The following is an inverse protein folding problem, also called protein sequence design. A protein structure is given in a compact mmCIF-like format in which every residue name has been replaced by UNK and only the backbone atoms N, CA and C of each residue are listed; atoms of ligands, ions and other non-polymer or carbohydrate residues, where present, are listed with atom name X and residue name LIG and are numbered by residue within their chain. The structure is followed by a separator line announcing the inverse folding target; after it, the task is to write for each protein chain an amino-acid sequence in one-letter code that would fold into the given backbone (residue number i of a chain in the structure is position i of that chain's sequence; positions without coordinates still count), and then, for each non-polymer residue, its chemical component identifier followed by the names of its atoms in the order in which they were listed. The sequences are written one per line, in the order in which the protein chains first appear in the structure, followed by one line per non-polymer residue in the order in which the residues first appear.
data_IF_895390392934
#
_entry.id   IF_895390392934
#
_cell.length_a   1.000
_cell.length_b   1.000
_cell.length_c   1.000
_cell.angle_alpha   90.00
_cell.angle_beta   90.00
_cell.angle_gamma   90.00
#
_symmetry.space_group_name_H-M   'P 1'
#
loop_
_entity.id
_entity.type
_entity.pdbx_description
1 polymer ?
#
# COMPACT_ATOMS: atom_id res chain seq x y z
N UNK A 1 28.55 45.67 4.30
CA UNK A 1 27.63 45.15 3.37
C UNK A 1 27.47 43.74 2.83
N UNK A 2 28.97 43.48 2.37
CA UNK A 2 29.07 42.63 1.17
C UNK A 2 29.81 41.58 2.13
N UNK A 3 30.44 41.24 3.43
CA UNK A 3 30.40 40.12 4.40
C UNK A 3 29.10 40.15 5.50
N UNK A 4 28.42 40.58 5.72
CA UNK A 4 27.00 40.81 5.97
C UNK A 4 26.04 39.90 5.04
N UNK A 5 26.31 40.31 3.86
CA UNK A 5 25.40 39.35 2.41
C UNK A 5 26.18 37.91 2.58
N UNK A 6 27.54 37.64 2.39
CA UNK A 6 27.92 36.25 2.82
C UNK A 6 27.19 35.66 3.84
N UNK A 7 27.70 36.09 4.83
CA UNK A 7 26.75 35.39 6.39
C UNK A 7 25.44 34.83 6.21
N UNK A 8 24.14 36.32 5.10
CA UNK A 8 22.74 35.69 5.00
C UNK A 8 22.75 34.40 3.73
N UNK A 9 23.86 34.46 3.14
CA UNK A 9 23.97 33.37 2.11
C UNK A 9 24.09 31.98 2.75
N UNK A 10 25.45 32.13 3.32
CA UNK A 10 25.86 30.97 3.98
C UNK A 10 24.67 30.30 4.70
N UNK A 11 24.25 31.22 6.06
CA UNK A 11 23.21 30.80 6.83
C UNK A 11 22.09 29.83 6.21
N UNK A 12 21.29 30.81 4.61
CA UNK A 12 20.52 30.34 3.66
C UNK A 12 20.72 28.72 3.57
N UNK A 13 22.07 28.64 3.17
CA UNK A 13 22.18 27.25 2.58
C UNK A 13 22.64 26.25 3.95
N UNK A 14 22.89 26.58 4.28
CA UNK A 14 22.95 26.15 5.84
C UNK A 14 21.37 25.15 6.16
N UNK A 15 20.19 26.28 6.27
CA UNK A 15 18.78 25.89 6.56
C UNK A 15 18.59 25.17 5.55
N UNK A 16 18.91 25.62 4.03
CA UNK A 16 18.40 24.51 2.94
C UNK A 16 19.05 22.97 2.81
N UNK A 17 20.09 23.15 3.13
CA UNK A 17 20.79 21.49 3.31
C UNK A 17 20.44 20.63 4.89
N UNK A 18 19.79 21.56 5.91
CA UNK A 18 19.26 21.25 7.08
C UNK A 18 18.31 20.45 6.67
N UNK A 19 17.13 21.41 6.14
CA UNK A 19 15.52 20.93 5.76
C UNK A 19 15.66 19.58 4.81
N UNK A 20 16.85 19.34 3.64
CA UNK A 20 17.05 18.64 2.77
C UNK A 20 17.07 17.21 3.34
N UNK A 21 17.92 17.42 4.39
CA UNK A 21 18.51 16.06 5.78
C UNK A 21 17.61 15.98 6.04
N UNK A 22 16.35 16.65 6.75
CA UNK A 22 15.52 16.33 7.56
C UNK A 22 14.42 15.14 6.79
N UNK A 23 14.28 15.85 5.38
CA UNK A 23 13.26 15.54 4.96
C UNK A 23 13.81 13.80 4.26
N UNK A 24 15.07 14.02 3.93
CA UNK A 24 15.44 12.97 3.64
C UNK A 24 15.43 11.37 4.86
N UNK A 25 15.97 11.99 5.98
CA UNK A 25 15.95 10.68 7.17
C UNK A 25 14.66 10.75 7.55
N UNK A 26 13.15 11.72 7.14
CA UNK A 26 11.75 11.08 7.20
C UNK A 26 11.64 10.25 6.32
N UNK A 27 12.19 10.54 5.20
CA UNK A 27 11.51 8.93 3.71
C UNK A 27 12.48 7.68 4.42
N UNK A 28 13.66 7.69 4.91
CA UNK A 28 14.28 6.57 5.16
C UNK A 28 13.42 5.57 6.10
N UNK A 29 13.43 6.25 7.20
CA UNK A 29 12.59 5.99 8.14
C UNK A 29 11.38 5.14 8.39
N UNK A 30 10.34 6.05 7.02
CA UNK A 30 9.14 5.52 6.53
C UNK A 30 9.39 4.46 5.74
N UNK A 31 10.29 4.36 5.20
CA UNK A 31 10.61 2.92 3.88
C UNK A 31 10.50 1.88 5.16
N UNK A 32 11.81 2.09 5.87
CA UNK A 32 12.17 0.77 7.10
C UNK A 32 10.97 0.46 7.63
N UNK A 33 9.64 1.22 8.19
CA UNK A 33 8.89 0.98 8.96
C UNK A 33 7.93 0.45 8.14
N UNK A 34 7.80 0.61 6.84
CA UNK A 34 6.73 -0.16 6.06
C UNK A 34 7.80 -1.44 5.07
N UNK A 35 8.79 -1.52 5.46
CA UNK A 35 9.44 -2.64 4.88
C UNK A 35 9.19 -3.82 6.12
N UNK A 36 9.52 -2.91 7.36
CA UNK A 36 9.10 -3.58 8.82
C UNK A 36 7.62 -4.44 8.79
N UNK A 37 6.73 -3.47 8.47
CA UNK A 37 5.58 -3.84 8.43
C UNK A 37 4.99 -4.85 7.77
N UNK A 38 5.74 -4.65 6.38
CA UNK A 38 5.47 -5.42 4.89
C UNK A 38 5.91 -6.82 5.43
N UNK A 39 6.87 -7.11 6.17
CA UNK A 39 7.53 -8.63 6.50
C UNK A 39 6.91 -8.99 8.13
N UNK A 40 6.00 -8.02 8.41
CA UNK A 40 5.47 -8.35 9.46
C UNK A 40 4.09 -9.07 9.04
N UNK A 41 3.44 -8.57 8.06
CA UNK A 41 2.00 -8.89 7.32
C UNK A 41 2.29 -10.08 6.22
N UNK A 42 3.51 -10.66 5.99
CA UNK A 42 3.96 -11.82 5.40
C UNK A 42 3.45 -12.75 6.41
N UNK A 43 4.33 -12.53 7.31
CA UNK A 43 4.17 -13.75 8.57
C UNK A 43 2.83 -13.70 9.47
N UNK A 44 2.13 -12.99 9.21
CA UNK A 44 0.87 -12.50 10.24
C UNK A 44 -0.22 -13.14 9.17
N UNK A 45 -0.05 -13.66 7.52
CA UNK A 45 -1.32 -13.10 6.63
C UNK A 45 -0.69 -14.41 5.42
N UNK A 46 -2.12 -14.71 5.48
CA UNK A 46 -1.92 -16.05 4.30
C UNK A 46 -1.09 -15.30 3.32
N UNK A 47 -2.02 -14.30 2.73
CA UNK A 47 -1.11 -13.17 1.38
C UNK A 47 -0.96 -11.45 1.89
N UNK A 48 -0.45 -11.22 1.05
CA UNK A 48 0.16 -9.60 1.10
C UNK A 48 -0.04 -9.25 -0.46
N UNK A 49 -0.96 -8.32 -0.13
CA UNK A 49 -1.41 -7.35 -1.75
C UNK A 49 -1.26 -5.31 -1.52
N UNK A 50 -0.56 -5.56 -2.52
CA UNK A 50 -0.29 -3.80 -2.68
C UNK A 50 -1.12 -3.46 -3.78
N UNK A 51 -1.77 -2.11 -3.37
CA UNK A 51 -2.88 -1.75 -4.35
C UNK A 51 -2.17 -0.44 -4.71
N UNK A 52 -2.46 0.55 -6.01
CA UNK A 52 -2.69 1.68 -6.08
C UNK A 52 -4.00 2.60 -5.21
N UNK A 53 -3.93 3.81 -5.37
CA UNK A 53 -5.37 4.82 -5.61
C UNK A 53 -6.59 4.56 -6.29
N UNK A 54 -6.21 3.47 -7.43
CA UNK A 54 -7.05 2.75 -8.15
C UNK A 54 -7.61 1.26 -8.04
N UNK A 55 -7.24 0.74 -6.57
CA UNK A 55 -7.09 0.15 -6.39
C UNK A 55 -6.72 -1.51 -7.21
N UNK A 56 -5.68 -1.18 -8.18
CA UNK A 56 -5.13 -2.06 -8.81
C UNK A 56 -3.49 -2.51 -8.33
N UNK A 57 -3.33 -4.24 -8.49
CA UNK A 57 -2.39 -4.66 -7.71
C UNK A 57 -0.98 -4.32 -8.71
N UNK A 58 0.06 -2.91 -7.96
CA UNK A 58 0.62 -2.60 -7.71
C UNK A 58 2.13 -3.65 -8.26
N UNK A 59 1.90 -4.41 -7.03
CA UNK A 59 3.43 -5.77 -7.19
C UNK A 59 2.78 -6.83 -7.47
N UNK A 60 3.00 -7.97 -7.85
CA UNK A 60 3.06 -9.32 -7.85
C UNK A 60 3.02 -9.66 -6.50
N UNK A 61 2.03 -10.90 -6.01
CA UNK A 61 1.79 -11.27 -5.09
C UNK A 61 1.77 -12.95 -5.41
N UNK A 62 2.72 -13.40 -5.33
CA UNK A 62 2.46 -15.17 -5.72
C UNK A 62 1.70 -16.20 -4.52
N UNK A 63 1.79 -15.34 -3.42
CA UNK A 63 0.78 -16.37 -2.13
C UNK A 63 -0.38 -16.29 -2.25
N UNK A 64 -1.14 -14.55 -2.80
CA UNK A 64 -2.68 -13.97 -3.57
C UNK A 64 -2.89 -15.18 -4.67
N UNK A 65 -1.70 -15.34 -5.36
CA UNK A 65 -2.59 -15.87 -6.69
C UNK A 65 -2.18 -17.09 -6.49
N UNK A 66 -1.53 -17.85 -5.20
CA UNK A 66 -1.89 -19.20 -4.96
C UNK A 66 -3.12 -19.67 -4.48
N UNK A 67 -3.29 -18.67 -3.45
CA UNK A 67 -4.45 -18.89 -2.63
C UNK A 67 -6.40 -18.68 -3.72
N UNK A 68 -5.85 -18.31 -4.11
CA UNK A 68 -6.68 -18.38 -5.14
C UNK A 68 -6.34 -19.29 -6.23
N UNK A 69 -5.82 -20.02 -6.58
CA UNK A 69 -5.24 -20.84 -7.21
C UNK A 69 -5.04 -20.47 -8.50
N UNK A 70 -4.48 -19.25 -8.79
CA UNK A 70 -4.37 -18.47 -10.30
C UNK A 70 -3.00 -18.95 -10.68
N UNK A 71 -2.38 -18.92 -11.93
CA UNK A 71 -1.36 -19.51 -12.63
C UNK A 71 -0.61 -18.05 -11.96
N UNK A 72 0.63 -18.15 -11.65
CA UNK A 72 1.96 -16.96 -11.58
C UNK A 72 2.00 -15.87 -12.70
N UNK A 73 1.84 -16.60 -14.14
CA UNK A 73 1.70 -15.70 -15.53
C UNK A 73 0.57 -15.12 -15.26
N UNK A 74 -0.44 -15.03 -14.60
CA UNK A 74 -1.85 -14.64 -14.34
C UNK A 74 -1.49 -12.94 -13.47
N UNK A 75 -0.58 -13.04 -12.07
CA UNK A 75 -0.44 -12.10 -10.99
C UNK A 75 0.71 -11.69 -11.73
N UNK A 76 1.89 -12.01 -12.28
CA UNK A 76 2.63 -11.07 -13.35
C UNK A 76 2.16 -9.58 -14.35
N UNK A 77 1.05 -10.06 -14.50
CA UNK A 77 1.02 -8.86 -15.51
C UNK A 77 -0.28 -7.69 -14.77
N UNK A 78 0.26 -7.16 -13.51
CA UNK A 78 -0.31 -5.81 -13.02
C UNK A 78 -1.32 -5.06 -13.35
N UNK A 79 -1.94 -5.87 -14.37
CA UNK A 79 -3.49 -5.27 -15.18
C UNK A 79 -4.15 -5.57 -14.17
N UNK A 80 -4.59 -6.26 -13.80
CA UNK A 80 -6.26 -6.79 -12.96
C UNK A 80 -6.12 -6.06 -11.60
N UNK A 81 -7.27 -5.49 -11.68
CA UNK A 81 -7.84 -5.08 -10.68
C UNK A 81 -8.53 -5.98 -9.48
N UNK A 82 -8.18 -5.79 -8.36
CA UNK A 82 -8.35 -6.41 -6.91
C UNK A 82 -9.98 -6.70 -7.35
N UNK A 83 -10.46 -6.06 -7.42
CA UNK A 83 -12.25 -5.90 -7.47
C UNK A 83 -12.77 -6.75 -8.23
N UNK A 84 -12.17 -7.01 -9.47
CA UNK A 84 -12.44 -8.02 -10.39
C UNK A 84 -11.68 -9.49 -9.71
N UNK A 85 -11.50 -9.35 -9.22
CA UNK A 85 -11.53 -10.81 -8.03
C UNK A 85 -12.54 -11.08 -7.28
N UNK A 86 -13.30 -10.65 -6.84
CA UNK A 86 -14.38 -10.08 -5.57
C UNK A 86 -15.73 -11.66 -6.30
N UNK A 87 -16.12 -12.42 -5.51
CA UNK A 87 -16.76 -13.29 -5.58
C UNK A 87 -18.34 -12.82 -5.79
N UNK A 88 -18.89 -11.72 -5.42
CA UNK A 88 -20.23 -10.86 -5.62
C UNK A 88 -19.96 -10.00 -6.02
N UNK A 89 -20.71 -9.98 -7.59
CA UNK A 89 -21.23 -8.37 -8.60
C UNK A 89 -21.75 -7.73 -7.47
N UNK A 90 -21.19 -6.67 -6.88
CA UNK A 90 -21.45 -5.18 -6.05
C UNK A 90 -20.87 -4.94 -4.99
N UNK A 91 -20.36 -5.86 -4.50
CA UNK A 91 -19.29 -5.70 -3.05
C UNK A 91 -18.04 -4.78 -3.94
N UNK A 92 -17.56 -4.22 -4.94
CA UNK A 92 -16.84 -4.03 -5.39
C UNK A 92 -16.39 -2.15 -4.59
N UNK A 93 -18.24 -1.70 -4.61
CA UNK A 93 -18.16 -0.59 -4.27
C UNK A 93 -18.06 -0.60 -2.46
N UNK A 94 -18.83 -1.84 -2.37
CA UNK A 94 -18.98 -1.60 -0.56
C UNK A 94 -16.61 -1.61 -0.26
N UNK A 95 -16.42 -2.63 -0.88
CA UNK A 95 -14.82 -2.74 -0.23
C UNK A 95 -13.98 -1.53 -0.91
N UNK A 96 -14.53 -0.75 -1.92
CA UNK A 96 -13.76 0.38 -2.50
C UNK A 96 -14.18 1.52 -1.19
N UNK A 97 -15.63 1.57 -0.91
CA UNK A 97 -15.81 2.63 0.14
C UNK A 97 -14.61 2.05 1.40
N UNK A 98 -14.74 1.17 2.36
CA UNK A 98 -13.97 0.74 3.02
C UNK A 98 -13.00 0.71 3.03
N UNK A 99 -11.68 0.57 1.56
CA UNK A 99 -10.85 0.75 1.68
C UNK A 99 -10.34 2.48 1.47
N UNK A 100 -11.31 3.47 1.13
CA UNK A 100 -11.23 4.73 1.10
C UNK A 100 -11.58 5.78 2.48
N UNK A 101 -12.47 5.15 3.18
CA UNK A 101 -12.77 5.38 4.28
C UNK A 101 -11.50 5.23 5.43
N UNK A 102 -11.22 3.98 5.07
CA UNK A 102 -9.71 4.03 6.25
C UNK A 102 -8.37 5.16 6.20
N UNK A 103 -8.65 6.41 6.18
CA UNK A 103 -7.73 7.26 5.88
C UNK A 103 -7.70 8.12 7.15
N UNK A 104 -8.16 7.23 8.43
CA UNK A 104 -8.00 7.17 10.02
C UNK A 104 -6.76 6.60 10.43
N UNK A 105 -5.43 6.81 10.48
CA UNK A 105 -4.53 5.79 11.15
C UNK A 105 -5.29 4.84 12.68
N UNK A 106 -6.19 5.93 12.86
CA UNK A 106 -7.01 4.76 14.40
C UNK A 106 -7.68 3.37 14.33
N UNK A 107 -8.14 3.56 12.81
CA UNK A 107 -9.17 2.55 12.54
C UNK A 107 -8.51 1.77 11.68
N UNK A 108 -8.25 0.89 12.06
CA UNK A 108 -7.63 -0.62 11.16
C UNK A 108 -8.88 -1.31 11.19
N UNK A 109 -9.63 -1.10 10.69
CA UNK A 109 -11.01 -1.94 9.71
C UNK A 109 -10.41 -3.25 9.54
N UNK A 110 -11.21 -4.37 9.55
CA UNK A 110 -11.27 -5.61 8.95
C UNK A 110 -12.76 -5.90 8.44
N UNK A 111 -12.00 -6.14 7.20
CA UNK A 111 -12.96 -6.22 6.06
C UNK A 111 -13.21 -7.93 5.82
N UNK A 112 -14.73 -8.26 5.92
CA UNK A 112 -14.61 -9.55 5.52
C UNK A 112 -15.29 -9.82 3.88
N UNK A 113 -15.04 -10.63 3.24
CA UNK A 113 -15.27 -10.37 1.91
C UNK A 113 -15.06 -11.91 1.34
N UNK A 114 -14.92 -11.86 0.04
CA UNK A 114 -14.56 -13.44 -0.80
C UNK A 114 -14.64 -13.54 -2.21
N UNK A 115 -13.01 -13.88 -1.95
CA UNK A 115 -12.78 -14.37 -3.86
C UNK A 115 -13.02 -15.25 -4.72
N UNK A 116 -13.11 -14.97 -5.66
CA UNK A 116 -13.31 -16.41 -6.64
C UNK A 116 -11.82 -17.15 -6.57
N UNK A 117 -11.51 -18.00 -6.88
CA UNK A 117 -10.65 -18.55 -7.36
C UNK A 117 -10.48 -19.09 -8.98
N UNK A 118 -9.22 -19.96 -9.47
CA UNK A 118 -9.36 -20.23 -11.10
C UNK A 118 -10.18 -20.64 -11.17
N UNK A 119 -11.52 -21.18 -10.64
CA UNK A 119 -12.29 -22.59 -10.81
C UNK A 119 -13.66 -21.48 -10.12
N UNK A 120 -13.68 -20.73 -10.21
CA UNK A 120 -14.79 -19.80 -9.60
C UNK A 120 -15.90 -20.21 -8.25
N UNK A 121 -14.76 -21.03 -7.57
CA UNK A 121 -15.24 -21.51 -5.96
C UNK A 121 -14.83 -19.96 -5.39
N UNK A 122 -16.03 -19.82 -4.31
CA UNK A 122 -16.00 -18.66 -3.46
C UNK A 122 -14.97 -19.38 -2.32
N UNK A 123 -13.97 -18.27 -2.44
CA UNK A 123 -13.12 -18.06 -0.91
C UNK A 123 -13.21 -17.02 -0.32
N UNK A 124 -13.76 -16.99 0.91
CA UNK A 124 -14.02 -16.43 2.13
C UNK A 124 -12.70 -16.05 2.65
N UNK A 125 -12.30 -14.68 2.60
CA UNK A 125 -11.89 -13.85 3.12
C UNK A 125 -11.42 -12.97 4.41
N UNK A 126 -10.80 -12.19 5.23
CA UNK A 126 -10.81 -11.41 5.84
C UNK A 126 -9.69 -10.62 5.94
N UNK A 127 -9.88 -9.36 5.18
CA UNK A 127 -9.09 -8.55 5.17
C UNK A 127 -8.60 -7.35 5.11
N UNK A 128 -7.33 -7.16 6.09
CA UNK A 128 -6.40 -6.13 6.91
C UNK A 128 -5.76 -5.15 6.26
N UNK A 129 -6.79 -4.02 6.36
CA UNK A 129 -5.67 -2.28 5.42
C UNK A 129 -5.20 -1.95 6.05
N UNK A 130 -4.09 -1.02 5.45
CA UNK A 130 -3.11 -0.15 5.64
C UNK A 130 -3.79 0.77 4.76
N UNK A 131 -3.14 2.05 4.47
CA UNK A 131 -3.29 3.12 3.95
C UNK A 131 -1.62 3.80 4.40
N UNK A 132 -1.16 4.16 3.15
CA UNK A 132 0.44 4.71 3.21
C UNK A 132 0.32 5.97 2.04
N UNK A 133 1.25 7.25 1.92
CA UNK A 133 1.32 7.93 1.06
C UNK A 133 2.62 7.37 0.70
N UNK A 134 2.12 7.23 -0.86
CA UNK A 134 3.61 6.99 -1.55
C UNK A 134 4.34 8.05 -1.83
N UNK A 135 6.28 8.38 -2.23
CA UNK A 135 6.58 8.99 -2.74
C UNK A 135 5.94 10.07 -3.62
N UNK A 136 5.20 9.79 -4.46
CA UNK A 136 5.03 10.43 -5.75
C UNK A 136 3.11 11.06 -4.94
N UNK A 137 3.16 11.10 -3.61
CA UNK A 137 1.69 11.61 -2.86
C UNK A 137 0.33 11.02 -3.22
N UNK A 138 0.54 9.69 -3.87
CA UNK A 138 -0.49 9.03 -4.40
C UNK A 138 -0.74 8.06 -3.19
N UNK A 139 -2.01 8.06 -3.14
CA UNK A 139 -2.49 6.96 -1.67
C UNK A 139 -1.77 5.20 -2.16
N UNK A 140 -1.80 4.84 -1.28
CA UNK A 140 -1.42 3.10 -1.33
C UNK A 140 -1.79 2.45 -0.63
N UNK A 141 -2.46 1.47 -1.01
CA UNK A 141 -2.66 0.46 0.07
C UNK A 141 -2.08 -0.38 -0.05
N UNK A 142 -1.61 -1.39 1.25
CA UNK A 142 -1.14 -2.56 1.88
C UNK A 142 -2.46 -3.45 2.01
N UNK A 143 -2.67 -5.19 1.40
CA UNK A 143 -4.27 -5.42 2.25
C UNK A 143 -3.20 -6.46 2.69
N UNK A 144 -3.46 -7.47 3.99
CA UNK A 144 -3.15 -8.40 4.76
C UNK A 144 -4.42 -9.44 4.41
N UNK A 145 -4.21 -10.79 3.78
CA UNK A 145 -5.62 -11.88 3.82
C UNK A 145 -5.25 -12.90 4.13
N UNK A 146 -6.19 -13.16 5.01
CA UNK A 146 -6.46 -14.50 6.07
C UNK A 146 -7.48 -15.35 5.26
#
# INVERSE_FOLDING_TARGET
LTLALVFICLALLAQLMAMEMRSNLKLQNTEKLLSAVSEMLQKLTDAVVHLDDSLRITRPSPRFAALLHYPMSAAASGQLSFCERLAERGEEETVRAALHAGHDPANTDTLSTSFKDAFGVRVPCQVFHATFASLDGQLSHVLGIN
#
